data_IF_650177501239
#
_entry.id   IF_650177501239
#
_cell.length_a   1.000
_cell.length_b   1.000
_cell.length_c   1.000
_cell.angle_alpha   90.00
_cell.angle_beta   90.00
_cell.angle_gamma   90.00
#
_symmetry.space_group_name_H-M   'P 1'
#
loop_
_entity.id
_entity.type
_entity.pdbx_description
1 polymer ?
#
# COMPACT_ATOMS: atom_id res chain seq x y z
N UNK A 1 -24.15 15.50 -18.31
CA UNK A 1 -23.58 14.79 -17.36
C UNK A 1 -22.48 14.24 -18.16
N UNK A 2 -21.30 14.00 -18.23
CA UNK A 2 -20.40 13.28 -19.27
C UNK A 2 -19.78 11.79 -18.37
N UNK A 3 -19.47 10.73 -19.40
CA UNK A 3 -18.84 9.88 -19.45
C UNK A 3 -17.98 9.76 -17.81
N UNK A 4 -17.29 10.99 -18.30
CA UNK A 4 -16.51 11.27 -16.76
C UNK A 4 -16.85 11.31 -15.57
N UNK A 5 -17.52 11.97 -15.50
CA UNK A 5 -18.33 12.11 -14.08
C UNK A 5 -18.97 11.12 -13.48
N UNK A 6 -19.34 10.34 -14.70
CA UNK A 6 -19.94 9.19 -13.96
C UNK A 6 -18.88 8.58 -13.86
N UNK A 7 -17.50 7.82 -14.41
CA UNK A 7 -16.62 7.05 -13.91
C UNK A 7 -15.74 7.31 -12.65
N UNK A 8 -15.77 9.03 -12.50
CA UNK A 8 -15.58 9.67 -11.01
C UNK A 8 -16.10 9.30 -9.77
N UNK A 9 -17.36 9.44 -10.16
CA UNK A 9 -18.57 9.18 -8.98
C UNK A 9 -17.89 7.43 -8.76
N UNK A 10 -18.21 6.84 -9.70
CA UNK A 10 -18.12 5.03 -9.08
C UNK A 10 -17.20 4.88 -8.79
N UNK A 11 -15.89 5.56 -9.09
CA UNK A 11 -14.06 5.22 -8.25
C UNK A 11 -14.81 5.78 -7.39
N UNK A 12 -15.23 7.11 -6.67
CA UNK A 12 -14.90 8.05 -5.75
C UNK A 12 -16.12 7.13 -4.62
N UNK A 13 -16.89 6.01 -5.20
CA UNK A 13 -17.81 5.06 -4.23
C UNK A 13 -16.97 3.96 -3.67
N UNK A 14 -16.23 3.40 -4.81
CA UNK A 14 -15.61 1.98 -4.68
C UNK A 14 -14.71 1.97 -3.77
N UNK A 15 -14.05 3.39 -3.66
CA UNK A 15 -12.70 3.94 -2.51
C UNK A 15 -13.46 4.21 -1.29
N UNK A 16 -14.67 4.43 -0.92
CA UNK A 16 -15.50 4.67 0.66
C UNK A 16 -15.43 3.66 0.67
N UNK A 17 -15.93 2.66 -0.22
CA UNK A 17 -16.41 1.25 0.48
C UNK A 17 -15.18 0.50 0.79
N UNK A 18 -13.98 0.66 -0.22
CA UNK A 18 -12.96 -0.31 0.32
C UNK A 18 -12.15 0.36 1.57
N UNK A 19 -12.39 1.93 1.73
CA UNK A 19 -11.88 2.24 3.39
C UNK A 19 -12.99 2.19 4.53
N UNK A 20 -14.29 1.84 4.22
CA UNK A 20 -14.73 1.23 5.50
C UNK A 20 -14.58 0.03 5.57
N UNK A 21 -14.02 -1.00 4.43
CA UNK A 21 -13.86 -2.64 4.50
C UNK A 21 -12.36 -2.63 5.85
N UNK A 22 -11.50 -1.56 5.23
CA UNK A 22 -10.07 -2.01 5.86
C UNK A 22 -10.44 -1.34 7.24
N UNK A 23 -10.97 -0.10 7.50
CA UNK A 23 -11.20 0.16 8.73
C UNK A 23 -12.16 -0.93 9.89
N UNK A 24 -13.22 -1.92 9.43
CA UNK A 24 -13.52 -2.63 9.77
C UNK A 24 -12.23 -3.80 10.21
N UNK A 25 -11.92 -4.05 9.42
CA UNK A 25 -10.50 -5.17 9.69
C UNK A 25 -9.21 -4.76 10.17
N UNK A 26 -9.03 -3.41 9.90
CA UNK A 26 -7.85 -3.12 11.05
C UNK A 26 -8.94 -3.54 12.71
N UNK A 27 -9.87 -3.05 12.68
CA UNK A 27 -10.34 -3.00 13.88
C UNK A 27 -10.84 -4.33 14.42
N UNK A 28 -11.26 -5.35 13.43
CA UNK A 28 -10.98 -6.62 13.92
C UNK A 28 -9.67 -7.29 14.19
N UNK A 29 -8.15 -7.00 13.81
CA UNK A 29 -7.08 -7.18 14.33
C UNK A 29 -6.87 -6.80 15.52
N UNK A 30 -7.53 -5.37 15.78
CA UNK A 30 -6.71 -4.96 17.15
C UNK A 30 -7.37 -6.07 18.01
N UNK A 31 -8.76 -5.84 18.03
CA UNK A 31 -9.85 -6.93 18.87
C UNK A 31 -9.29 -8.37 19.14
N UNK A 32 -8.52 -8.98 17.86
CA UNK A 32 -7.97 -9.93 18.09
C UNK A 32 -6.49 -9.86 18.76
N UNK A 33 -5.45 -8.68 18.57
CA UNK A 33 -4.59 -8.72 19.08
C UNK A 33 -4.80 -9.00 20.88
N UNK A 34 -6.27 -8.01 20.98
CA UNK A 34 -6.30 -7.84 22.67
C UNK A 34 -6.45 -9.39 23.41
N UNK A 35 -7.53 -10.18 22.46
CA UNK A 35 -7.48 -10.75 23.12
C UNK A 35 -7.07 -12.19 23.12
N UNK A 36 -5.99 -12.01 21.83
CA UNK A 36 -4.86 -12.75 22.42
C UNK A 36 -3.70 -12.59 23.28
N UNK A 37 -3.36 -11.68 23.49
CA UNK A 37 -3.19 -10.66 24.48
C UNK A 37 -1.46 -10.78 24.38
N UNK A 38 -1.15 -10.72 23.27
CA UNK A 38 -0.08 -10.94 21.98
C UNK A 38 0.35 -10.19 20.82
N UNK A 39 1.28 -9.74 20.87
CA UNK A 39 1.51 -8.91 19.82
C UNK A 39 2.70 -9.49 18.89
N UNK A 40 2.71 -10.09 17.27
CA UNK A 40 3.36 -10.66 16.76
C UNK A 40 3.89 -9.82 15.68
N UNK A 41 5.10 -9.76 15.11
CA UNK A 41 5.66 -8.83 14.35
C UNK A 41 5.10 -9.07 13.04
N UNK A 42 3.95 -9.72 12.30
CA UNK A 42 3.29 -9.96 11.46
C UNK A 42 1.97 -8.92 11.80
N UNK A 43 1.26 -9.53 12.94
CA UNK A 43 0.34 -8.46 13.41
C UNK A 43 0.67 -6.58 12.94
N UNK A 44 1.83 -6.58 13.51
CA UNK A 44 1.94 -4.77 13.12
C UNK A 44 2.06 -4.83 11.45
N UNK A 45 2.56 -5.62 11.27
CA UNK A 45 3.17 -5.15 9.38
C UNK A 45 1.93 -5.67 8.83
N UNK A 46 0.58 -6.57 9.24
CA UNK A 46 -0.66 -6.23 8.92
C UNK A 46 -1.10 -4.94 8.50
N UNK A 47 -1.36 -4.44 10.53
CA UNK A 47 -1.35 -2.90 10.55
C UNK A 47 -1.12 -1.77 10.12
N UNK A 48 0.46 -1.87 9.27
CA UNK A 48 1.21 -0.90 8.68
C UNK A 48 0.38 -0.91 7.09
N UNK A 49 0.22 -2.44 6.93
CA UNK A 49 -0.39 -2.42 5.39
C UNK A 49 -2.03 -1.57 4.81
N UNK A 50 -2.26 -1.91 6.16
CA UNK A 50 -3.85 -1.40 6.56
C UNK A 50 -3.89 0.24 6.46
N UNK A 51 -3.29 0.47 7.11
CA UNK A 51 -2.85 2.04 7.26
C UNK A 51 -2.15 2.80 6.03
N UNK A 52 -1.18 2.43 5.31
CA UNK A 52 -0.97 2.71 4.27
C UNK A 52 -2.05 2.36 2.77
N UNK A 53 -2.63 1.91 3.15
CA UNK A 53 -4.09 1.43 2.00
C UNK A 53 -4.72 2.44 2.27
N UNK A 54 -5.49 3.22 3.41
CA UNK A 54 -6.01 3.97 4.16
C UNK A 54 -5.82 5.31 3.66
N UNK A 55 -4.21 5.43 3.75
CA UNK A 55 -3.73 6.75 3.13
C UNK A 55 -3.64 6.84 1.60
N UNK A 56 -3.15 5.63 0.85
CA UNK A 56 -3.72 5.60 -0.22
C UNK A 56 -5.37 6.17 -1.00
N UNK A 57 -6.25 5.44 -0.10
CA UNK A 57 -7.77 5.71 -0.78
C UNK A 57 -7.71 7.25 -0.42
N UNK A 58 -7.16 7.71 0.70
CA UNK A 58 -7.32 9.25 0.84
C UNK A 58 -6.70 10.57 0.00
N UNK A 59 -5.82 10.19 -0.53
CA UNK A 59 -5.13 10.38 -1.69
C UNK A 59 -5.53 10.49 -2.75
N UNK A 60 -6.36 9.36 -3.13
CA UNK A 60 -7.09 9.26 -4.64
C UNK A 60 -8.51 9.86 -4.06
N UNK A 61 -9.12 9.68 -3.11
CA UNK A 61 -10.04 10.31 -3.27
C UNK A 61 -9.85 11.75 -3.32
N UNK A 62 -9.13 12.95 -2.75
CA UNK A 62 -8.53 14.19 -2.70
C UNK A 62 -7.90 14.37 -3.90
N UNK A 63 -7.49 13.09 -5.04
CA UNK A 63 -6.81 13.44 -5.90
C UNK A 63 -5.82 14.96 -5.88
N UNK A 64 -5.01 14.35 -5.01
CA UNK A 64 -3.94 15.32 -4.57
C UNK A 64 -2.45 14.37 -4.98
N UNK A 65 -1.54 15.39 -5.67
CA UNK A 65 -0.19 14.86 -5.89
C UNK A 65 -0.42 13.92 -7.03
N UNK A 66 0.68 13.40 -6.94
CA UNK A 66 1.03 12.26 -8.21
C UNK A 66 0.65 10.86 -7.99
N UNK A 67 -0.79 10.76 -7.99
CA UNK A 67 -1.28 9.61 -7.55
C UNK A 67 -0.30 7.84 -8.07
N UNK A 68 0.26 7.99 -9.64
CA UNK A 68 0.95 7.28 -9.57
C UNK A 68 1.89 6.71 -8.83
N UNK A 69 2.69 7.77 -8.27
CA UNK A 69 3.59 7.77 -7.18
C UNK A 69 2.99 6.66 -5.93
N UNK A 70 1.97 6.95 -5.65
CA UNK A 70 1.48 6.47 -4.50
C UNK A 70 1.65 4.94 -4.31
N UNK A 71 1.45 4.20 -5.34
CA UNK A 71 1.58 2.86 -5.53
C UNK A 71 2.56 2.34 -4.99
N UNK A 72 3.50 2.97 -5.90
CA UNK A 72 4.69 2.52 -6.41
C UNK A 72 5.21 2.55 -5.41
N UNK A 73 5.18 3.76 -4.10
CA UNK A 73 6.00 3.91 -2.67
C UNK A 73 5.28 2.66 -1.76
N UNK A 74 4.04 2.56 -2.06
CA UNK A 74 3.02 1.27 -1.38
C UNK A 74 4.00 -0.40 -1.32
N UNK A 75 4.35 -0.46 -2.54
CA UNK A 75 4.56 -1.68 -3.16
C UNK A 75 6.19 -1.97 -3.03
N UNK A 76 6.44 -1.04 -2.75
CA UNK A 76 8.58 -0.60 -2.62
C UNK A 76 8.09 -0.96 -0.88
N UNK A 77 7.24 -0.53 0.02
CA UNK A 77 7.62 0.03 1.52
C UNK A 77 6.88 -1.87 1.56
N UNK A 78 5.54 -2.62 0.69
CA UNK A 78 5.10 -3.82 1.41
C UNK A 78 6.14 -4.77 0.99
N UNK A 79 6.94 -4.77 -0.01
CA UNK A 79 8.14 -5.49 -0.39
C UNK A 79 9.48 -5.42 0.40
N UNK A 80 9.52 -4.23 0.68
CA UNK A 80 10.76 -4.17 2.47
C UNK A 80 10.22 -5.22 3.56
N UNK A 81 9.11 -5.16 4.18
CA UNK A 81 8.61 -5.40 5.33
C UNK A 81 8.22 -7.38 4.97
N UNK A 82 8.05 -7.25 3.44
CA UNK A 82 8.20 -8.84 3.33
C UNK A 82 9.35 -9.32 3.69
N UNK A 83 10.39 -8.98 2.85
CA UNK A 83 11.91 -8.98 3.06
C UNK A 83 12.09 -9.21 4.84
N UNK A 84 11.84 -8.34 5.53
CA UNK A 84 11.91 -8.23 6.89
C UNK A 84 10.97 -9.92 7.76
N UNK A 85 10.11 -10.07 7.08
CA UNK A 85 9.33 -11.07 7.92
C UNK A 85 10.03 -12.33 7.65
N UNK A 86 10.54 -12.42 6.42
CA UNK A 86 10.62 -13.80 5.57
C UNK A 86 12.54 -13.88 6.34
N UNK A 87 13.33 -12.69 6.71
CA UNK A 87 14.72 -12.73 7.36
C UNK A 87 15.33 -13.94 7.58
N UNK A 88 14.42 -15.03 8.52
CA UNK A 88 14.83 -16.42 9.24
C UNK A 88 15.05 -17.03 8.57
N UNK A 89 14.15 -17.79 7.25
CA UNK A 89 13.86 -18.84 6.63
C UNK A 89 14.08 -18.62 5.13
N UNK A 90 14.34 -17.48 4.36
CA UNK A 90 14.12 -17.25 3.43
C UNK A 90 15.59 -17.68 2.38
N UNK A 91 15.89 -18.19 1.23
CA UNK A 91 16.96 -18.38 0.43
C UNK A 91 17.13 -16.72 0.08
N UNK A 92 18.83 -17.01 0.49
CA UNK A 92 19.34 -15.82 -0.62
C UNK A 92 18.73 -15.52 -1.97
N UNK A 93 18.18 -16.50 -2.67
CA UNK A 93 18.03 -16.41 -3.82
C UNK A 93 16.70 -15.41 -4.38
N UNK A 94 15.73 -15.91 -3.16
CA UNK A 94 14.30 -14.92 -3.22
C UNK A 94 14.52 -13.56 -2.35
N UNK A 95 15.99 -13.28 -1.52
CA UNK A 95 16.04 -11.94 -1.22
C UNK A 95 16.70 -11.12 -2.08
N UNK A 96 17.93 -11.89 -3.35
CA UNK A 96 17.74 -11.04 -4.27
C UNK A 96 16.58 -10.92 -5.12
N UNK A 97 15.81 -11.86 -5.43
CA UNK A 97 14.35 -11.12 -6.29
C UNK A 97 13.92 -10.44 -5.64
N UNK A 98 13.69 -10.14 -4.47
CA UNK A 98 12.66 -9.05 -3.98
C UNK A 98 13.42 -7.97 -3.90
N UNK A 99 15.06 -7.83 -3.42
CA UNK A 99 15.80 -6.78 -3.93
C UNK A 99 15.41 -6.39 -5.24
N UNK A 100 15.72 -7.15 -6.10
CA UNK A 100 16.11 -6.18 -7.68
C UNK A 100 14.46 -5.78 -7.58
N UNK A 101 13.44 -6.66 -7.40
CA UNK A 101 12.24 -5.90 -7.58
C UNK A 101 12.13 -4.38 -6.22
N UNK A 102 12.60 -4.14 -5.75
CA UNK A 102 12.37 -2.85 -5.03
C UNK A 102 13.19 -2.20 -5.63
N UNK A 103 14.55 -2.34 -6.33
CA UNK A 103 15.26 -1.54 -7.32
C UNK A 103 14.64 -1.07 -8.28
N UNK A 104 14.04 -2.20 -9.27
CA UNK A 104 12.76 -1.90 -10.44
C UNK A 104 11.83 -0.63 -9.91
N UNK A 105 11.39 -0.88 -8.77
CA UNK A 105 9.93 -0.24 -8.33
C UNK A 105 10.57 1.60 -7.98
N UNK A 106 11.86 1.56 -7.16
CA UNK A 106 12.60 2.53 -7.14
C UNK A 106 12.91 3.66 -8.02
N UNK A 107 13.42 2.89 -9.59
CA UNK A 107 13.71 3.10 -10.80
C UNK A 107 12.39 3.81 -11.51
N UNK A 108 11.44 3.40 -11.69
CA UNK A 108 10.19 3.47 -12.01
C UNK A 108 9.57 4.89 -11.18
N UNK A 109 9.74 4.91 -9.90
CA UNK A 109 9.48 5.97 -8.99
C UNK A 109 10.16 7.24 -9.52
N UNK A 110 11.74 6.99 -9.91
CA UNK A 110 12.30 8.20 -10.16
C UNK A 110 12.04 8.39 -11.63
N UNK A 111 11.91 7.56 -12.69
CA UNK A 111 11.53 7.74 -14.13
C UNK A 111 10.07 8.66 -13.62
N UNK A 112 8.91 8.09 -13.14
CA UNK A 112 7.82 8.87 -13.39
C UNK A 112 8.16 10.15 -12.69
N UNK A 113 8.91 10.59 -11.65
CA UNK A 113 8.98 11.89 -11.32
C UNK A 113 9.83 12.68 -11.74
N UNK A 114 10.83 11.78 -12.57
CA UNK A 114 11.61 13.09 -13.85
C UNK A 114 10.31 13.47 -15.03
N UNK A 115 9.42 12.59 -15.35
CA UNK A 115 8.89 13.17 -16.09
C UNK A 115 7.98 14.18 -15.73
N UNK A 116 7.69 13.92 -14.67
CA UNK A 116 6.57 15.10 -14.01
C UNK A 116 6.87 15.92 -14.43
N UNK A 117 8.23 16.65 -13.84
CA UNK A 117 9.15 17.52 -13.64
C UNK A 117 9.53 18.23 -15.15
N UNK A 118 9.05 17.46 -16.11
CA UNK A 118 9.66 17.87 -17.37
C UNK A 118 7.93 18.63 -18.10
N UNK A 119 7.03 18.41 -17.53
CA UNK A 119 5.87 18.88 -18.09
C UNK A 119 5.13 19.93 -16.94
#
# INVERSE_FOLDING_TARGET
MGMKQVIDGTEKFFLVVIAVFTVIAMGQEMFQLFVRGKVALEDLLLMFIFAEVLGMLGAFYARQGNLIMLPLFIAMTALSRLIVLQSKETDLVVLLYESGAILLIAVACWIVSRMRTTQ
#
